data_IF_641926984650
#
_entry.id   IF_641926984650
#
_cell.length_a   1.000
_cell.length_b   1.000
_cell.length_c   1.000
_cell.angle_alpha   90.00
_cell.angle_beta   90.00
_cell.angle_gamma   90.00
#
_symmetry.space_group_name_H-M   'P 1'
#
loop_
_entity.id
_entity.type
_entity.pdbx_description
1 polymer ?
#
# COMPACT_ATOMS: atom_id res chain seq x y z
N UNK A 1 27.31 1.81 10.33
CA UNK A 1 26.43 1.86 9.09
C UNK A 1 25.40 1.36 9.05
N UNK A 2 24.09 2.32 9.05
CA UNK A 2 22.73 1.89 9.01
C UNK A 2 22.38 0.54 8.03
N UNK A 3 22.37 -0.49 8.29
CA UNK A 3 21.85 -1.37 7.02
C UNK A 3 20.49 -1.07 5.84
N UNK A 4 20.69 -0.04 5.06
CA UNK A 4 19.73 0.55 4.14
C UNK A 4 18.91 -0.37 3.44
N UNK A 5 17.62 -0.59 3.71
CA UNK A 5 16.73 -1.49 3.00
C UNK A 5 16.02 -0.85 2.13
N UNK A 6 16.49 -1.32 0.50
CA UNK A 6 15.43 -1.33 -0.22
C UNK A 6 14.09 -1.96 -0.22
N UNK A 7 13.13 -1.17 -0.68
CA UNK A 7 11.54 -1.81 -0.65
C UNK A 7 11.08 -1.96 -2.13
N UNK A 8 10.99 -2.60 -2.96
CA UNK A 8 11.32 -3.10 -4.68
C UNK A 8 9.57 -3.45 -4.71
N UNK A 9 8.76 -2.34 -5.33
CA UNK A 9 7.20 -3.09 -5.16
C UNK A 9 7.61 -3.17 -6.79
N UNK A 10 7.03 -4.32 -7.43
CA UNK A 10 6.83 -5.00 -8.43
C UNK A 10 5.59 -5.20 -9.06
N UNK A 11 4.83 -4.14 -9.87
CA UNK A 11 3.32 -4.18 -10.20
C UNK A 11 3.35 -5.32 -11.53
N UNK A 12 3.63 -6.39 -11.19
CA UNK A 12 3.00 -7.47 -12.72
C UNK A 12 1.76 -6.77 -13.49
N UNK A 13 1.58 -7.29 -15.02
CA UNK A 13 0.50 -7.09 -15.91
C UNK A 13 -0.62 -8.23 -15.24
N UNK A 14 -1.76 -7.93 -15.05
CA UNK A 14 -2.74 -8.51 -14.82
C UNK A 14 -2.75 -9.46 -16.16
N UNK A 15 -2.21 -9.63 -17.35
CA UNK A 15 -2.55 -10.39 -18.69
C UNK A 15 -1.13 -11.27 -18.61
N UNK A 16 -0.35 -11.36 -17.29
CA UNK A 16 0.72 -12.27 -17.51
C UNK A 16 0.79 -13.56 -16.59
N UNK A 17 1.06 -15.00 -17.35
CA UNK A 17 0.96 -15.53 -17.03
C UNK A 17 1.88 -16.33 -16.40
N UNK A 18 3.13 -15.15 -16.27
CA UNK A 18 4.31 -15.77 -15.57
C UNK A 18 4.17 -15.85 -14.06
N UNK A 19 4.67 -16.84 -13.33
CA UNK A 19 4.71 -17.40 -11.84
C UNK A 19 5.68 -16.10 -10.88
N UNK A 20 4.98 -15.43 -9.89
CA UNK A 20 6.00 -14.99 -9.37
C UNK A 20 7.15 -14.48 -8.47
N UNK A 21 7.52 -16.40 -8.72
CA UNK A 21 8.68 -16.70 -7.63
C UNK A 21 10.03 -16.15 -8.43
N UNK A 22 9.64 -16.14 -9.77
CA UNK A 22 11.28 -15.93 -10.67
C UNK A 22 11.29 -14.03 -11.06
N UNK A 23 10.39 -13.57 -10.76
CA UNK A 23 10.41 -12.19 -11.44
C UNK A 23 11.24 -11.37 -10.24
N UNK A 24 12.01 -11.51 -9.14
CA UNK A 24 12.79 -10.73 -8.04
C UNK A 24 14.29 -10.95 -8.86
N UNK A 25 14.34 -11.72 -9.25
CA UNK A 25 15.53 -12.21 -9.39
C UNK A 25 16.00 -11.63 -10.98
N UNK A 26 15.33 -11.49 -11.61
CA UNK A 26 15.34 -10.60 -13.26
C UNK A 26 15.11 -8.84 -12.97
N UNK A 27 14.19 -8.46 -11.80
CA UNK A 27 14.48 -7.07 -11.39
C UNK A 27 16.28 -6.74 -10.66
N UNK A 28 16.34 -8.14 -9.80
CA UNK A 28 17.53 -7.89 -9.41
C UNK A 28 18.82 -7.61 -10.28
N UNK A 29 18.70 -8.41 -11.19
CA UNK A 29 19.89 -8.27 -12.01
C UNK A 29 20.02 -7.01 -13.11
N UNK A 30 18.49 -6.00 -13.31
CA UNK A 30 18.34 -4.99 -13.79
C UNK A 30 18.90 -4.08 -13.22
N UNK A 31 18.40 -3.87 -11.89
CA UNK A 31 18.35 -3.17 -10.78
C UNK A 31 20.40 -2.73 -11.10
N UNK A 32 20.99 -3.88 -11.28
CA UNK A 32 22.30 -4.00 -10.24
C UNK A 32 23.26 -3.44 -11.81
N UNK A 33 22.45 -3.17 -12.69
CA UNK A 33 22.59 -2.27 -14.23
C UNK A 33 22.92 -0.80 -13.82
N UNK A 34 22.35 -0.38 -13.09
CA UNK A 34 21.52 1.17 -13.01
C UNK A 34 22.51 1.42 -11.62
N UNK A 35 23.13 3.11 -12.42
CA UNK A 35 24.08 3.42 -10.78
C UNK A 35 23.36 3.91 -10.41
N UNK A 36 22.02 4.31 -10.33
CA UNK A 36 20.91 4.98 -9.60
C UNK A 36 19.81 4.95 -9.85
N UNK A 37 19.14 4.59 -8.47
CA UNK A 37 17.99 4.67 -8.75
C UNK A 37 16.87 5.74 -8.02
N UNK A 38 15.71 6.11 -8.51
CA UNK A 38 14.67 7.46 -7.93
C UNK A 38 14.21 6.56 -7.31
N UNK A 39 13.86 7.10 -5.58
CA UNK A 39 13.23 6.98 -4.77
C UNK A 39 11.05 7.32 -5.10
N UNK A 40 10.31 6.35 -4.88
CA UNK A 40 9.51 7.22 -5.14
C UNK A 40 8.84 7.37 -6.51
N UNK A 41 9.09 6.97 -7.32
CA UNK A 41 9.17 7.14 -8.98
C UNK A 41 9.15 5.59 -9.59
N UNK A 42 8.00 5.88 -10.37
CA UNK A 42 7.63 4.66 -10.54
C UNK A 42 8.83 4.61 -12.04
N UNK A 43 9.68 3.46 -12.10
CA UNK A 43 10.25 2.77 -13.58
C UNK A 43 9.99 2.30 -14.53
N UNK A 44 9.54 2.99 -15.76
CA UNK A 44 8.94 2.18 -16.90
C UNK A 44 9.91 1.13 -17.27
N UNK A 45 9.80 0.00 -17.46
CA UNK A 45 10.69 -1.00 -18.56
C UNK A 45 10.50 -1.02 -19.78
N UNK A 46 9.94 -0.45 -20.68
CA UNK A 46 9.53 -0.09 -21.45
C UNK A 46 11.12 0.38 -22.81
N UNK A 47 12.17 0.52 -21.98
CA UNK A 47 13.63 0.96 -22.44
C UNK A 47 14.09 -0.70 -21.82
N UNK A 48 13.90 -1.01 -20.95
CA UNK A 48 14.64 -2.14 -19.96
C UNK A 48 15.37 -3.08 -21.40
N UNK A 49 16.70 -4.33 -20.68
CA UNK A 49 17.33 -4.84 -21.74
C UNK A 49 16.40 -6.47 -21.44
N UNK A 50 15.58 -6.74 -21.07
CA UNK A 50 14.94 -7.65 -20.42
C UNK A 50 13.46 -7.69 -21.44
N UNK A 51 13.06 -8.41 -21.81
CA UNK A 51 12.16 -8.80 -23.06
C UNK A 51 10.74 -9.53 -21.97
N UNK A 52 11.22 -10.09 -21.22
CA UNK A 52 10.39 -11.16 -20.02
C UNK A 52 9.93 -9.81 -19.20
N UNK A 53 10.78 -8.76 -18.71
CA UNK A 53 10.21 -8.07 -17.81
C UNK A 53 9.49 -6.91 -18.35
N UNK A 54 9.58 -6.89 -20.15
CA UNK A 54 9.26 -5.84 -20.90
C UNK A 54 7.23 -6.11 -21.07
N UNK A 55 7.54 -7.84 -20.94
CA UNK A 55 6.02 -8.44 -21.54
C UNK A 55 5.62 -8.50 -20.10
N UNK A 56 5.85 -9.04 -19.02
CA UNK A 56 4.85 -8.87 -17.81
C UNK A 56 5.06 -8.35 -16.80
N UNK A 57 6.27 -7.46 -16.49
CA UNK A 57 5.97 -5.78 -15.47
C UNK A 57 5.11 -4.68 -15.98
N UNK A 58 4.74 -4.30 -15.32
CA UNK A 58 3.68 -2.76 -15.61
C UNK A 58 5.22 -2.03 -15.58
N UNK A 59 5.32 -1.80 -14.02
CA UNK A 59 6.30 -1.01 -13.57
C UNK A 59 7.08 -1.02 -12.30
N UNK A 60 8.00 -0.54 -11.79
CA UNK A 60 8.77 -0.91 -10.44
C UNK A 60 9.07 0.66 -9.43
N UNK A 61 8.90 0.35 -8.75
CA UNK A 61 8.79 1.03 -7.68
C UNK A 61 9.80 1.11 -6.21
N UNK A 62 10.60 2.22 -6.37
CA UNK A 62 11.60 1.73 -4.87
C UNK A 62 11.26 2.71 -3.88
N UNK A 63 11.25 2.08 -2.49
CA UNK A 63 10.92 3.39 -1.35
C UNK A 63 12.01 2.44 -0.37
N UNK A 64 12.27 3.83 0.28
CA UNK A 64 13.20 3.66 1.42
C UNK A 64 12.11 3.24 2.91
N UNK A 65 12.63 2.92 3.92
CA UNK A 65 12.06 3.11 5.19
C UNK A 65 13.35 3.96 6.14
N UNK A 66 13.38 5.72 5.69
CA UNK A 66 14.12 6.48 6.65
C UNK A 66 12.61 7.10 7.04
N UNK A 67 12.93 7.54 8.39
CA UNK A 67 11.97 8.70 8.80
C UNK A 67 12.54 9.89 9.20
N UNK A 68 12.10 10.70 7.80
CA UNK A 68 12.52 12.17 7.76
C UNK A 68 13.54 12.55 6.89
N UNK A 69 13.01 12.38 5.74
CA UNK A 69 12.81 13.69 4.66
C UNK A 69 12.79 13.40 3.40
N UNK A 70 11.38 13.64 2.75
CA UNK A 70 10.66 13.78 1.34
C UNK A 70 11.42 14.14 0.56
N UNK A 71 12.72 13.94 0.43
CA UNK A 71 13.21 14.63 -0.98
C UNK A 71 13.38 12.93 -2.03
N UNK A 72 12.76 13.35 -2.98
CA UNK A 72 12.75 12.49 -4.25
C UNK A 72 14.33 12.31 -4.51
N UNK A 73 15.55 11.43 -3.67
CA UNK A 73 16.54 11.57 -3.38
C UNK A 73 17.29 10.06 -4.27
N UNK A 74 18.12 10.41 -5.31
CA UNK A 74 18.65 9.30 -6.23
C UNK A 74 19.51 8.36 -5.27
N UNK A 75 19.32 7.30 -5.31
CA UNK A 75 20.82 6.14 -4.57
C UNK A 75 21.37 5.30 -5.19
N UNK A 76 22.53 5.73 -4.88
CA UNK A 76 23.37 4.37 -5.37
C UNK A 76 22.91 3.24 -4.76
N UNK A 77 22.63 2.31 -5.76
CA UNK A 77 22.49 0.91 -5.67
C UNK A 77 23.71 0.06 -4.94
N UNK A 78 24.66 0.38 -5.37
CA UNK A 78 26.00 0.05 -4.34
C UNK A 78 26.15 0.37 -2.95
N UNK A 79 25.37 1.01 -2.64
CA UNK A 79 25.42 1.56 -1.40
C UNK A 79 24.71 0.39 -0.27
N UNK A 80 23.85 0.02 -0.97
CA UNK A 80 22.15 -0.63 -0.27
C UNK A 80 22.70 -2.52 0.27
N UNK A 81 22.29 -2.68 1.53
CA UNK A 81 22.71 -3.57 2.20
C UNK A 81 21.60 -4.72 2.00
N UNK A 82 20.69 -4.45 1.67
CA UNK A 82 19.35 -5.50 1.75
C UNK A 82 18.47 -5.14 0.62
N UNK A 83 17.74 -5.82 -0.22
CA UNK A 83 16.31 -6.00 -0.76
C UNK A 83 15.66 -6.60 -0.63
N UNK A 84 14.12 -6.22 -0.62
CA UNK A 84 12.66 -6.87 -0.17
C UNK A 84 12.26 -6.40 -1.37
N UNK A 85 11.34 -7.38 -2.34
CA UNK A 85 10.61 -7.83 -3.11
C UNK A 85 9.23 -8.24 -2.90
N UNK A 86 8.33 -7.10 -3.45
CA UNK A 86 7.22 -7.32 -3.60
C UNK A 86 6.34 -7.52 -4.83
N UNK A 87 5.79 -8.43 -5.37
CA UNK A 87 5.57 -8.78 -6.68
C UNK A 87 3.79 -8.55 -6.10
N UNK A 88 2.98 -7.46 -7.03
CA UNK A 88 1.84 -7.72 -6.82
C UNK A 88 1.03 -7.61 -8.07
N UNK A 89 -0.33 -7.72 -7.90
CA UNK A 89 -1.27 -7.29 -9.16
C UNK A 89 -2.25 -6.23 -8.64
N UNK A 90 -2.82 -5.59 -9.84
CA UNK A 90 -3.79 -4.11 -9.66
C UNK A 90 -5.26 -5.16 -9.95
N UNK A 91 -5.82 -5.53 -8.50
CA UNK A 91 -7.28 -5.43 -9.34
C UNK A 91 -7.82 -4.30 -9.88
N UNK A 92 -8.34 -5.18 -10.86
CA UNK A 92 -9.14 -4.28 -11.85
C UNK A 92 -10.85 -3.69 -11.45
N UNK A 93 -11.18 -4.65 -10.68
CA UNK A 93 -12.58 -4.18 -10.25
C UNK A 93 -12.87 -2.70 -9.65
N UNK A 94 -14.04 -2.49 -9.97
CA UNK A 94 -14.16 -1.02 -9.46
C UNK A 94 -14.45 -1.58 -7.81
N UNK A 95 -15.20 -0.53 -6.95
CA UNK A 95 -15.54 -0.63 -5.73
C UNK A 95 -17.14 -1.06 -6.38
N UNK A 96 -17.47 -2.21 -5.09
CA UNK A 96 -18.42 -2.60 -4.63
C UNK A 96 -19.08 -2.21 -3.91
N UNK A 97 -20.54 -1.42 -4.27
CA UNK A 97 -21.46 -0.23 -3.82
C UNK A 97 -22.58 -1.40 -2.92
N UNK A 98 -22.21 -1.42 -1.62
CA UNK A 98 -23.99 -1.69 -0.88
C UNK A 98 -24.59 -0.54 -0.58
N UNK A 99 -25.76 -1.46 -0.76
CA UNK A 99 -27.16 -0.60 -0.72
C UNK A 99 -27.78 -0.41 0.05
N UNK A 100 -28.53 -0.04 1.14
CA UNK A 100 -29.66 0.05 2.17
C UNK A 100 -31.02 0.71 1.11
N UNK A 101 -32.15 0.09 1.30
CA UNK A 101 -33.60 0.56 0.77
C UNK A 101 -33.93 1.81 2.43
N UNK A 102 -34.14 2.81 1.58
CA UNK A 102 -35.25 3.47 2.92
C UNK A 102 -36.06 4.59 1.95
N UNK A 103 -37.14 4.93 2.48
CA UNK A 103 -38.56 5.21 1.99
C UNK A 103 -38.59 5.36 0.50
N UNK A 104 -38.56 4.19 -0.11
CA UNK A 104 -38.32 4.06 -1.81
C UNK A 104 -37.45 4.87 -2.53
N UNK A 105 -36.07 4.79 -1.86
CA UNK A 105 -34.59 5.15 -2.16
C UNK A 105 -33.56 4.38 -1.91
N UNK A 106 -32.94 4.04 -2.82
CA UNK A 106 -32.04 3.13 -2.36
C UNK A 106 -30.65 3.95 -1.74
N UNK A 107 -30.19 3.83 -0.83
CA UNK A 107 -29.32 5.06 -0.58
C UNK A 107 -27.63 3.86 -0.71
N UNK A 108 -26.31 4.29 -0.66
CA UNK A 108 -24.95 3.56 -0.64
C UNK A 108 -24.76 4.34 0.91
N UNK A 109 -24.22 3.05 1.06
CA UNK A 109 -24.42 2.98 2.54
C UNK A 109 -22.77 2.59 3.00
N UNK A 110 -21.91 1.34 2.05
CA UNK A 110 -20.69 1.27 2.05
C UNK A 110 -19.83 1.02 0.56
N UNK A 111 -18.97 0.70 0.42
CA UNK A 111 -17.79 0.47 -0.48
C UNK A 111 -16.69 0.16 -0.36
N UNK A 112 -16.95 -1.24 -1.11
CA UNK A 112 -15.62 -2.07 -1.07
C UNK A 112 -14.65 -2.62 -2.14
N UNK A 113 -13.44 -2.76 -1.68
CA UNK A 113 -12.48 -2.40 -2.62
C UNK A 113 -11.44 -3.68 -2.09
N UNK A 114 -10.95 -4.59 -3.35
CA UNK A 114 -10.47 -5.86 -3.41
C UNK A 114 -8.47 -4.57 -3.78
N UNK A 115 -7.68 -5.19 -2.66
CA UNK A 115 -6.68 -4.53 -2.54
C UNK A 115 -5.71 -5.71 -2.96
N UNK A 116 -4.59 -4.98 -3.62
CA UNK A 116 -4.34 -3.80 -4.77
C UNK A 116 -4.79 -3.36 -5.30
N UNK A 117 -5.56 -1.97 -5.47
CA UNK A 117 -7.01 -2.16 -6.01
C UNK A 117 -6.17 -0.66 -7.19
N UNK A 118 -6.24 -1.18 -8.64
CA UNK A 118 -6.15 0.24 -9.26
C UNK A 118 -6.51 1.75 -9.44
N UNK A 119 -7.38 1.56 -8.86
CA UNK A 119 -8.03 2.99 -8.22
C UNK A 119 -6.74 3.56 -7.38
N UNK A 120 -6.22 3.10 -6.57
CA UNK A 120 -5.51 4.05 -5.16
C UNK A 120 -3.70 3.42 -5.72
N UNK A 121 -3.54 3.20 -7.14
CA UNK A 121 -2.02 3.41 -7.58
C UNK A 121 -1.32 4.64 -7.64
N UNK A 122 -0.79 4.94 -6.71
CA UNK A 122 0.36 6.14 -7.02
C UNK A 122 -0.46 6.94 -6.02
N UNK A 123 -1.71 7.18 -5.29
CA UNK A 123 -2.02 8.16 -4.18
C UNK A 123 -0.74 8.18 -3.44
N UNK A 124 -0.53 6.91 -3.03
CA UNK A 124 0.93 7.01 -1.79
C UNK A 124 2.33 8.19 -2.02
N UNK A 125 1.92 8.15 -3.59
CA UNK A 125 3.56 8.97 -4.10
C UNK A 125 3.10 10.51 -4.13
N UNK A 126 1.85 10.74 -4.33
CA UNK A 126 1.15 11.87 -4.73
C UNK A 126 0.91 12.73 -3.11
N UNK A 127 0.91 11.95 -1.82
CA UNK A 127 0.11 12.32 -0.47
C UNK A 127 1.59 12.96 0.27
N UNK A 128 2.09 14.17 -0.29
CA UNK A 128 2.75 14.95 0.50
C UNK A 128 2.64 15.43 1.82
N UNK A 129 3.70 15.28 3.26
CA UNK A 129 3.21 15.84 4.08
C UNK A 129 4.50 15.89 4.86
N UNK A 130 4.80 16.83 5.81
CA UNK A 130 6.08 17.58 6.03
C UNK A 130 6.49 16.53 7.46
N UNK A 131 5.47 15.79 7.81
CA UNK A 131 5.50 14.68 8.95
C UNK A 131 6.11 13.32 8.43
N UNK A 132 6.76 12.43 9.03
CA UNK A 132 6.77 11.01 8.68
C UNK A 132 5.90 10.35 8.97
N UNK A 133 4.20 11.17 8.86
CA UNK A 133 2.94 10.20 9.30
C UNK A 133 2.88 8.86 8.36
N UNK A 134 3.15 9.35 6.97
CA UNK A 134 3.09 8.06 6.30
C UNK A 134 3.66 7.03 6.72
N UNK A 135 5.23 7.18 7.06
CA UNK A 135 6.01 5.86 7.41
C UNK A 135 5.55 5.22 9.11
N UNK A 136 5.17 6.08 9.74
CA UNK A 136 4.95 6.19 10.95
C UNK A 136 3.65 5.15 10.95
N UNK A 137 2.45 5.14 9.89
CA UNK A 137 1.25 4.95 10.11
C UNK A 137 1.76 3.37 9.30
N UNK A 138 2.53 3.27 8.18
CA UNK A 138 3.15 1.89 7.96
C UNK A 138 3.90 1.22 8.64
N UNK A 139 4.60 1.54 8.74
CA UNK A 139 5.59 0.90 10.81
C UNK A 139 4.37 0.28 11.78
N UNK A 140 3.74 1.08 11.57
CA UNK A 140 2.68 0.74 13.04
C UNK A 140 1.71 -0.46 12.62
N UNK A 141 1.22 -0.90 10.92
CA UNK A 141 0.71 -1.91 10.68
C UNK A 141 1.86 -2.70 10.27
N UNK A 142 2.87 -2.72 10.00
CA UNK A 142 3.93 -4.10 9.88
C UNK A 142 3.98 -4.81 11.57
N UNK A 143 4.44 -3.53 12.24
CA UNK A 143 4.62 -3.74 13.61
C UNK A 143 3.27 -4.76 14.22
N UNK A 144 2.28 -4.31 14.25
CA UNK A 144 1.22 -4.56 14.73
C UNK A 144 0.89 -6.15 14.25
N UNK A 145 1.05 -6.20 12.70
CA UNK A 145 0.97 -7.36 11.96
C UNK A 145 2.18 -8.51 12.52
N UNK A 146 3.56 -8.07 12.67
CA UNK A 146 4.16 -8.84 13.59
C UNK A 146 3.98 -9.09 14.94
N UNK A 147 3.22 -8.36 15.53
CA UNK A 147 2.41 -9.13 16.87
C UNK A 147 1.85 -9.91 16.76
N UNK A 148 1.03 -9.68 15.95
CA UNK A 148 -0.65 -10.77 15.93
C UNK A 148 0.66 -11.80 15.33
N UNK A 149 1.62 -11.94 14.10
CA UNK A 149 1.74 -13.63 13.83
C UNK A 149 2.74 -13.74 14.60
N UNK A 150 3.50 -13.07 16.10
CA UNK A 150 4.00 -14.22 17.43
C UNK A 150 3.25 -14.87 18.59
N UNK A 151 1.55 -14.19 18.04
CA UNK A 151 0.49 -14.60 18.91
C UNK A 151 0.85 -13.85 20.48
N UNK A 152 1.20 -12.38 20.15
CA UNK A 152 1.25 -11.81 21.69
C UNK A 152 0.52 -12.03 22.66
N UNK A 153 0.29 -11.96 23.76
CA UNK A 153 -0.92 -11.90 24.45
C UNK A 153 -1.28 -10.36 24.76
N UNK A 154 -2.80 -10.13 23.99
CA UNK A 154 -3.09 -8.56 24.11
C UNK A 154 -2.88 -7.48 25.42
N UNK A 155 -3.43 -8.47 26.41
CA UNK A 155 -3.59 -8.39 28.11
C UNK A 155 -2.41 -7.79 28.73
N UNK A 156 -1.12 -8.32 28.26
CA UNK A 156 0.01 -8.03 28.66
C UNK A 156 0.98 -6.58 28.20
N UNK A 157 0.88 -7.00 26.53
CA UNK A 157 1.07 -5.85 25.47
C UNK A 157 0.10 -5.53 24.72
N UNK A 158 -0.45 -4.57 25.40
CA UNK A 158 -1.98 -4.33 24.38
C UNK A 158 -1.38 -2.78 23.28
N UNK A 159 -1.85 -3.68 22.23
CA UNK A 159 -1.95 -2.47 20.62
C UNK A 159 -3.37 -2.64 20.47
N UNK A 160 -3.48 -1.25 20.13
CA UNK A 160 -5.30 -1.16 19.42
C UNK A 160 -4.96 -1.26 17.62
N UNK A 161 -5.86 -1.89 17.34
CA UNK A 161 -6.06 -2.10 15.67
C UNK A 161 -6.45 -0.93 15.19
N UNK A 162 -6.87 0.16 15.98
CA UNK A 162 -7.17 1.05 15.66
C UNK A 162 -6.37 2.65 15.31
N UNK A 163 -6.39 3.25 14.19
CA UNK A 163 -5.68 4.59 13.71
C UNK A 163 -6.81 6.20 13.58
N UNK A 164 -6.37 6.83 14.44
CA UNK A 164 -7.51 8.20 14.40
C UNK A 164 -7.21 9.27 13.98
N UNK A 165 -7.00 9.55 12.29
CA UNK A 165 -6.52 10.93 11.36
C UNK A 165 -7.19 11.51 11.71
N UNK A 166 -7.02 12.98 12.60
CA UNK A 166 -8.23 14.21 12.90
C UNK A 166 -6.88 15.51 11.71
N UNK A 167 -7.82 16.22 11.74
CA UNK A 167 -7.09 17.38 11.10
C UNK A 167 -8.37 18.55 10.11
N UNK A 168 -7.94 19.68 9.57
CA UNK A 168 -9.03 20.59 8.96
C UNK A 168 -9.07 19.72 7.76
N UNK A 169 -10.21 19.98 7.02
CA UNK A 169 -11.55 18.90 6.11
C UNK A 169 -10.21 19.94 5.01
N UNK A 170 -10.46 18.49 4.04
CA UNK A 170 -9.46 18.50 2.58
C UNK A 170 -7.97 18.42 2.77
N UNK A 171 -7.45 17.68 4.07
CA UNK A 171 -6.04 17.45 3.97
C UNK A 171 -5.66 16.20 4.15
N UNK A 172 -6.66 15.89 2.88
CA UNK A 172 -6.48 14.38 2.16
C UNK A 172 -6.36 12.96 3.21
N UNK A 173 -7.29 13.48 4.45
CA UNK A 173 -6.91 12.18 5.80
C UNK A 173 -8.10 10.91 4.54
N UNK A 174 -8.82 10.82 4.15
CA UNK A 174 -9.21 9.94 3.44
C UNK A 174 -8.62 9.42 2.42
N UNK A 175 -7.94 9.67 1.55
CA UNK A 175 -6.56 9.52 0.66
C UNK A 175 -5.93 9.22 1.37
N UNK A 176 -5.24 9.14 2.41
CA UNK A 176 -4.47 8.33 3.05
C UNK A 176 -4.37 7.28 4.01
N UNK A 177 -5.81 6.87 4.23
CA UNK A 177 -6.30 5.97 4.52
C UNK A 177 -6.47 4.93 3.91
N UNK A 178 -6.53 5.04 2.23
CA UNK A 178 -6.55 4.81 0.76
C UNK A 178 -5.30 3.84 0.53
N UNK A 179 -4.46 4.78 0.55
CA UNK A 179 -2.52 5.06 0.19
C UNK A 179 -2.09 3.88 0.95
N UNK A 180 -3.09 4.20 2.34
CA UNK A 180 -1.99 2.80 3.90
C UNK A 180 -2.34 1.65 3.64
N UNK A 181 -3.69 1.67 2.84
CA UNK A 181 -4.48 0.14 2.86
C UNK A 181 -4.03 -0.40 1.51
N UNK A 182 -3.81 0.71 0.68
CA UNK A 182 -2.83 -0.27 -0.51
C UNK A 182 -1.46 -0.30 -0.24
N UNK A 183 -0.91 0.14 0.18
CA UNK A 183 0.79 -0.13 0.77
C UNK A 183 0.64 -1.25 1.79
N UNK A 184 -0.10 -1.26 2.93
CA UNK A 184 -0.14 -1.96 3.71
C UNK A 184 -0.27 -3.83 2.78
N UNK A 185 -1.49 -3.72 1.81
CA UNK A 185 -1.59 -4.82 1.36
C UNK A 185 -0.41 -5.59 0.14
N UNK A 186 0.06 -4.25 -0.34
CA UNK A 186 1.22 -4.78 -1.02
C UNK A 186 2.80 -5.76 -0.07
N UNK A 187 2.80 -4.43 1.53
CA UNK A 187 4.15 -4.84 1.88
C UNK A 187 3.55 -6.11 2.47
N UNK A 188 2.50 -6.53 2.73
CA UNK A 188 2.09 -8.11 3.49
C UNK A 188 1.64 -9.13 2.69
N UNK A 189 1.78 -8.86 1.36
CA UNK A 189 1.72 -9.60 0.63
C UNK A 189 1.59 -11.26 0.18
N UNK A 190 3.07 -11.63 1.04
CA UNK A 190 3.72 -12.36 1.57
C UNK A 190 2.71 -13.33 2.47
N UNK A 191 2.30 -12.73 3.16
CA UNK A 191 1.36 -13.26 4.45
C UNK A 191 0.08 -13.49 4.33
N UNK A 192 -0.56 -12.66 3.24
CA UNK A 192 -2.25 -12.80 3.10
C UNK A 192 -2.31 -12.49 1.62
N UNK A 193 -2.96 -13.35 1.09
CA UNK A 193 -3.37 -14.01 0.11
C UNK A 193 -3.85 -12.63 -1.01
N UNK A 194 -4.87 -12.24 -0.14
CA UNK A 194 -6.44 -10.98 -0.24
C UNK A 194 -5.79 -9.96 0.61
N UNK A 195 -6.07 -8.67 0.30
CA UNK A 195 -6.74 -7.39 1.48
C UNK A 195 -7.73 -6.75 0.97
N UNK A 196 -8.63 -6.76 1.55
CA UNK A 196 -10.14 -5.72 1.26
C UNK A 196 -9.97 -4.34 2.07
N UNK A 197 -10.63 -3.50 1.47
CA UNK A 197 -11.20 -1.84 2.08
C UNK A 197 -12.28 -1.81 2.04
N UNK A 198 -12.99 -1.44 3.12
CA UNK A 198 -14.56 -1.06 3.42
C UNK A 198 -13.68 0.46 3.74
N UNK A 199 -15.09 1.39 2.92
CA UNK A 199 -15.21 2.95 3.52
C UNK A 199 -16.59 2.49 3.72
N UNK A 200 -17.30 3.23 5.05
CA UNK A 200 -18.36 3.39 5.70
C UNK A 200 -18.83 4.69 5.21
N UNK A 201 -20.15 4.76 4.19
CA UNK A 201 -20.57 6.41 3.91
C UNK A 201 -21.32 6.51 5.13
N UNK A 202 -20.76 7.53 6.10
CA UNK A 202 -21.12 8.45 7.37
C UNK A 202 -22.38 9.40 7.13
N UNK A 203 -22.71 9.80 5.75
CA UNK A 203 -24.11 9.93 5.63
C UNK A 203 -25.10 9.63 5.32
N UNK A 204 -25.09 8.25 4.85
CA UNK A 204 -26.28 7.84 4.94
C UNK A 204 -26.51 6.57 5.80
N UNK A 205 -25.29 6.51 7.08
CA UNK A 205 -25.70 5.81 8.37
C UNK A 205 -26.10 6.75 9.01
N UNK A 206 -25.66 7.98 9.38
CA UNK A 206 -26.06 8.61 10.54
C UNK A 206 -27.45 9.11 10.61
N UNK A 207 -27.53 9.26 9.27
CA UNK A 207 -28.98 9.60 9.12
C UNK A 207 -30.13 8.64 9.38
N UNK A 208 -29.26 7.96 10.17
CA UNK A 208 -30.83 6.35 10.69
C UNK A 208 -30.13 5.99 12.22
N UNK A 209 -28.98 6.05 12.54
CA UNK A 209 -28.76 5.21 13.31
C UNK A 209 -27.71 5.67 14.32
N UNK A 210 -27.73 7.17 14.43
CA UNK A 210 -27.53 8.11 15.91
C UNK A 210 -25.67 8.19 15.93
N UNK A 211 -24.91 8.95 16.81
CA UNK A 211 -24.22 9.66 17.14
C UNK A 211 -23.09 8.42 17.54
N UNK A 212 -21.44 8.58 17.65
CA UNK A 212 -20.44 7.77 17.83
C UNK A 212 -20.16 6.80 17.06
N UNK A 213 -19.16 7.02 16.32
CA UNK A 213 -18.80 5.55 15.69
C UNK A 213 -17.18 5.00 15.84
N UNK A 214 -17.22 3.77 15.93
CA UNK A 214 -15.84 3.11 15.84
C UNK A 214 -15.50 2.82 14.45
N UNK A 215 -14.24 2.64 13.88
CA UNK A 215 -13.90 2.05 13.07
C UNK A 215 -13.38 1.08 13.97
N UNK A 216 -13.57 -0.68 13.06
CA UNK A 216 -12.75 -1.75 13.45
C UNK A 216 -12.05 -2.16 12.31
N UNK A 217 -10.94 -2.88 12.45
CA UNK A 217 -10.06 -3.39 11.39
C UNK A 217 -9.53 -4.13 11.61
N UNK A 218 -10.26 -5.89 10.93
CA UNK A 218 -9.93 -6.65 11.29
C UNK A 218 -8.79 -7.49 10.71
#
# INVERSE_FOLDING_TARGET
MENQAIDIEICQKNESTLQTDGIPELVYLELMNLEHVDIDIPISLENSTNEILKDHVSFISCSLRRPGKDNREKISISDCCSFRYFVYRLALEEAATETMQSDSQELPVASHWLLPAKEFNGVWENLCYTSSVKENLLNFIETTMLFADRNINPNIITWNKVVLLHGPPGTGKTSLCKALAQKAAIRLNAHFSRGELVEINSHSLFSKWFSEVLLIIT
#
